data_IF_177230525408
#
_entry.id   IF_177230525408
#
_cell.length_a   1.000
_cell.length_b   1.000
_cell.length_c   1.000
_cell.angle_alpha   90.00
_cell.angle_beta   90.00
_cell.angle_gamma   90.00
#
_symmetry.space_group_name_H-M   'P 1'
#
loop_
_entity.id
_entity.type
_entity.pdbx_description
1 polymer ?
#
# COMPACT_ATOMS: atom_id res chain seq x y z
N UNK A 1 -3.05 13.05 -2.36
CA UNK A 1 -3.94 12.47 -3.72
C UNK A 1 -4.31 12.67 -5.38
N UNK A 2 -3.69 14.06 -5.39
CA UNK A 2 -3.49 14.21 -6.91
C UNK A 2 -2.54 13.41 -7.43
N UNK A 3 -0.94 13.09 -7.04
CA UNK A 3 -0.05 12.29 -7.35
C UNK A 3 -0.70 11.03 -8.30
N UNK A 4 -1.49 10.34 -7.95
CA UNK A 4 -2.02 9.10 -8.16
C UNK A 4 -3.04 9.34 -9.59
N UNK A 5 -3.08 10.61 -9.82
CA UNK A 5 -3.96 10.51 -11.08
C UNK A 5 -3.23 9.82 -12.71
N UNK A 6 -3.93 9.35 -12.89
CA UNK A 6 -3.46 8.82 -14.39
C UNK A 6 -3.07 9.80 -15.47
N UNK A 7 -3.38 11.46 -15.44
CA UNK A 7 -2.49 12.20 -16.04
C UNK A 7 -0.95 12.66 -15.12
N UNK A 8 -0.79 12.51 -14.12
CA UNK A 8 0.64 12.86 -13.66
C UNK A 8 1.56 11.58 -13.80
N UNK A 9 0.71 9.89 -13.91
CA UNK A 9 1.97 8.92 -14.51
C UNK A 9 2.10 9.14 -15.80
N UNK A 10 0.97 9.27 -16.78
CA UNK A 10 1.30 9.57 -18.06
C UNK A 10 2.65 10.72 -18.66
N UNK A 11 2.14 11.77 -17.93
CA UNK A 11 3.07 13.50 -18.02
C UNK A 11 4.89 12.57 -17.90
N UNK A 12 5.19 11.44 -16.69
CA UNK A 12 6.52 10.99 -16.35
C UNK A 12 6.61 10.00 -17.14
N UNK A 13 5.85 9.27 -17.44
CA UNK A 13 6.52 8.37 -18.63
C UNK A 13 6.81 9.04 -19.75
N UNK A 14 6.34 10.44 -20.23
CA UNK A 14 6.35 10.78 -21.46
C UNK A 14 8.01 11.33 -21.08
N UNK A 15 8.16 11.97 -19.76
CA UNK A 15 9.53 13.38 -19.88
C UNK A 15 10.64 12.15 -19.42
N UNK A 16 11.10 10.91 -18.57
CA UNK A 16 11.62 9.84 -18.56
C UNK A 16 11.77 9.31 -20.18
N UNK A 17 10.77 9.09 -20.62
CA UNK A 17 10.84 8.58 -22.06
C UNK A 17 11.69 9.83 -23.35
N UNK A 18 11.49 11.12 -22.92
CA UNK A 18 12.58 12.06 -23.85
C UNK A 18 13.63 11.85 -23.39
N UNK A 19 14.22 11.46 -22.47
CA UNK A 19 15.66 11.52 -21.57
C UNK A 19 16.41 9.79 -22.22
N UNK A 20 15.80 8.69 -22.22
CA UNK A 20 16.12 7.76 -22.92
C UNK A 20 17.57 7.61 -23.92
N UNK A 21 18.66 7.76 -23.90
CA UNK A 21 19.80 7.24 -24.81
C UNK A 21 19.37 6.57 -26.15
N UNK A 22 18.51 5.49 -26.26
CA UNK A 22 18.05 5.13 -27.13
C UNK A 22 16.55 5.79 -27.94
N UNK A 23 16.36 6.82 -27.27
CA UNK A 23 15.37 7.89 -28.50
C UNK A 23 16.16 9.21 -28.90
N UNK A 24 17.34 9.50 -28.04
CA UNK A 24 17.42 10.74 -28.66
C UNK A 24 18.99 10.49 -30.05
N UNK A 25 19.12 8.93 -30.25
CA UNK A 25 19.67 8.99 -31.30
C UNK A 25 19.27 9.90 -32.68
N UNK A 26 17.79 8.77 -32.60
CA UNK A 26 16.94 9.67 -33.71
C UNK A 26 16.36 10.34 -33.93
N UNK A 27 16.61 11.29 -32.65
CA UNK A 27 16.14 13.22 -32.20
C UNK A 27 16.93 13.33 -32.89
N UNK A 28 18.68 13.35 -33.17
CA UNK A 28 19.48 14.04 -33.52
C UNK A 28 19.37 13.98 -35.32
N UNK A 29 18.47 12.99 -35.69
CA UNK A 29 18.67 12.69 -37.21
C UNK A 29 16.61 13.79 -37.48
N UNK A 30 15.96 14.03 -36.74
CA UNK A 30 15.17 14.90 -36.78
C UNK A 30 15.74 16.48 -37.04
N UNK A 31 16.78 16.33 -36.02
CA UNK A 31 17.14 18.26 -35.72
C UNK A 31 18.00 18.54 -37.31
N UNK A 32 19.12 17.16 -37.71
CA UNK A 32 19.70 17.21 -38.52
C UNK A 32 19.03 17.41 -40.04
N UNK A 33 17.62 16.72 -40.03
CA UNK A 33 16.86 16.98 -41.37
C UNK A 33 16.32 18.47 -41.11
N UNK A 34 16.09 19.01 -39.82
CA UNK A 34 14.99 20.06 -39.76
C UNK A 34 15.68 21.33 -40.10
N UNK A 35 17.34 21.60 -39.90
CA UNK A 35 18.12 22.56 -40.19
C UNK A 35 18.58 21.95 -41.62
N UNK A 36 18.96 21.02 -41.87
CA UNK A 36 18.77 21.24 -43.33
C UNK A 36 17.40 21.78 -44.64
N UNK A 37 16.51 21.44 -44.48
CA UNK A 37 15.13 22.01 -44.74
C UNK A 37 15.46 23.91 -44.76
N UNK A 38 15.93 24.67 -43.29
CA UNK A 38 15.62 25.55 -43.30
C UNK A 38 17.32 26.23 -44.22
N UNK A 39 18.44 25.51 -43.92
CA UNK A 39 19.43 26.09 -45.04
C UNK A 39 19.51 25.71 -46.80
N UNK A 40 18.78 25.00 -47.09
CA UNK A 40 19.17 24.55 -48.57
C UNK A 40 17.56 24.35 -48.78
N UNK A 41 16.06 24.33 -48.11
CA UNK A 41 14.92 24.09 -49.03
C UNK A 41 14.43 23.00 -48.79
N UNK A 42 13.07 22.71 -48.96
CA UNK A 42 12.21 21.53 -48.91
C UNK A 42 12.59 20.88 -50.71
N UNK A 43 13.45 19.31 -50.42
CA UNK A 43 13.79 18.79 -51.73
C UNK A 43 13.46 17.80 -51.69
N UNK A 44 13.63 16.49 -52.06
CA UNK A 44 13.21 15.13 -52.11
C UNK A 44 13.90 14.90 -50.94
N UNK A 45 15.48 15.24 -51.36
CA UNK A 45 16.66 14.21 -50.30
C UNK A 45 16.60 15.18 -48.75
N UNK A 46 16.25 16.16 -48.77
CA UNK A 46 16.34 17.34 -47.29
C UNK A 46 15.09 16.43 -46.67
N UNK A 47 13.68 16.25 -47.52
CA UNK A 47 11.97 15.78 -47.04
C UNK A 47 12.66 14.07 -47.03
N UNK A 48 12.90 13.73 -47.49
CA UNK A 48 13.38 12.31 -47.15
C UNK A 48 14.33 11.79 -46.06
N UNK A 49 15.08 12.77 -45.05
CA UNK A 49 16.26 12.57 -44.79
C UNK A 49 15.16 13.15 -43.00
N UNK A 50 14.06 13.99 -42.96
CA UNK A 50 13.20 14.69 -42.49
C UNK A 50 12.01 13.53 -41.94
N UNK A 51 11.68 12.86 -42.71
CA UNK A 51 10.40 11.94 -43.08
C UNK A 51 10.89 11.05 -42.35
N UNK A 52 12.04 10.42 -42.50
CA UNK A 52 12.85 9.04 -42.19
C UNK A 52 12.92 8.83 -40.66
N UNK A 53 13.54 10.49 -40.09
CA UNK A 53 13.78 10.55 -38.77
C UNK A 53 12.29 11.15 -38.39
N UNK A 54 11.68 11.05 -38.61
CA UNK A 54 10.24 11.43 -37.98
C UNK A 54 9.74 10.00 -37.83
N UNK A 55 9.94 9.19 -38.87
CA UNK A 55 9.20 7.83 -38.69
C UNK A 55 9.70 6.97 -37.53
N UNK A 56 11.32 6.96 -37.68
CA UNK A 56 12.38 5.97 -36.67
C UNK A 56 12.27 6.71 -35.51
N UNK A 57 12.28 8.11 -35.18
CA UNK A 57 11.48 8.22 -34.18
C UNK A 57 10.01 8.31 -33.41
N UNK A 58 9.45 8.04 -34.25
CA UNK A 58 8.17 7.79 -34.10
C UNK A 58 7.46 6.30 -33.68
N UNK A 59 8.29 4.97 -34.65
CA UNK A 59 8.19 3.95 -33.96
C UNK A 59 9.26 3.49 -33.01
N UNK A 60 10.39 4.26 -32.30
CA UNK A 60 11.01 3.69 -31.11
C UNK A 60 10.30 3.89 -29.82
N UNK A 61 9.06 5.73 -30.25
CA UNK A 61 8.53 6.22 -28.94
C UNK A 61 7.35 4.90 -29.16
N UNK A 62 6.69 4.26 -30.00
CA UNK A 62 5.52 3.43 -30.47
C UNK A 62 5.89 2.30 -29.86
N UNK A 63 7.30 2.08 -29.92
CA UNK A 63 7.85 0.75 -29.60
C UNK A 63 8.29 0.52 -28.18
N UNK A 64 8.40 1.63 -27.27
CA UNK A 64 8.91 1.67 -26.01
C UNK A 64 7.27 1.44 -25.57
N UNK A 65 6.16 2.91 -25.90
CA UNK A 65 5.20 2.90 -25.02
C UNK A 65 3.61 1.33 -25.52
N UNK A 66 3.91 0.61 -26.45
CA UNK A 66 3.19 -0.29 -26.72
C UNK A 66 4.15 -1.55 -25.71
N UNK A 67 5.28 -1.65 -25.56
CA UNK A 67 6.54 -2.79 -25.12
C UNK A 67 6.88 -2.62 -23.76
N UNK A 68 7.47 -2.03 -23.62
CA UNK A 68 8.23 -1.01 -22.59
C UNK A 68 7.29 -0.43 -21.31
N UNK A 69 6.03 -0.58 -21.32
CA UNK A 69 5.26 -0.26 -20.33
C UNK A 69 5.50 -0.84 -19.03
N UNK A 70 5.53 -2.48 -19.28
CA UNK A 70 5.74 -3.17 -18.46
C UNK A 70 6.28 -2.92 -17.47
N UNK A 71 7.83 -2.98 -17.96
CA UNK A 71 8.86 -2.10 -16.89
C UNK A 71 9.59 -1.13 -16.64
N UNK A 72 9.09 0.09 -16.67
CA UNK A 72 8.81 1.61 -16.34
C UNK A 72 7.77 1.55 -15.63
N UNK A 73 6.57 1.08 -15.54
CA UNK A 73 5.64 0.81 -14.81
C UNK A 73 6.09 0.10 -13.71
N UNK A 74 6.59 -1.27 -13.78
CA UNK A 74 7.01 -1.98 -12.74
C UNK A 74 8.32 -1.20 -12.03
N UNK A 75 9.12 -0.35 -12.57
CA UNK A 75 10.57 0.13 -11.46
C UNK A 75 9.69 1.54 -10.88
N UNK A 76 8.49 2.11 -11.13
CA UNK A 76 8.00 3.16 -10.79
C UNK A 76 6.63 2.98 -10.08
N UNK A 77 6.54 1.46 -9.92
CA UNK A 77 5.43 1.39 -8.86
C UNK A 77 6.40 0.51 -7.84
N UNK A 78 7.47 -0.07 -8.06
CA UNK A 78 8.53 -0.69 -7.18
C UNK A 78 8.60 0.68 -6.08
N UNK A 79 9.14 1.78 -7.39
CA UNK A 79 10.08 3.21 -5.86
C UNK A 79 8.69 3.70 -5.35
N UNK A 80 7.40 3.80 -5.62
CA UNK A 80 6.35 4.46 -5.19
C UNK A 80 5.91 3.27 -4.00
N UNK A 81 5.69 1.68 -3.85
CA UNK A 81 5.65 0.88 -2.88
C UNK A 81 6.73 1.14 -1.91
N UNK A 82 7.93 1.36 -2.53
CA UNK A 82 9.40 1.51 -1.44
C UNK A 82 9.03 2.72 -0.45
N UNK A 83 8.24 4.29 -1.30
CA UNK A 83 8.52 5.15 -0.80
C UNK A 83 7.33 5.14 0.56
N UNK A 84 5.94 4.18 -0.02
CA UNK A 84 4.85 3.97 0.57
C UNK A 84 5.55 3.22 2.27
N UNK A 85 5.99 2.15 2.05
CA UNK A 85 6.35 1.24 2.83
C UNK A 85 7.24 2.04 4.02
N UNK A 86 8.29 2.59 3.57
CA UNK A 86 9.04 3.70 4.55
C UNK A 86 8.20 4.07 4.76
N UNK A 87 7.52 5.34 4.52
CA UNK A 87 6.79 6.04 5.44
C UNK A 87 5.56 5.26 6.21
N UNK A 88 4.93 4.26 6.11
CA UNK A 88 4.18 3.23 6.70
C UNK A 88 5.28 3.23 7.78
N UNK A 89 6.33 2.79 8.32
CA UNK A 89 7.31 2.40 8.98
C UNK A 89 7.82 3.52 9.77
N UNK A 90 7.46 4.65 9.03
CA UNK A 90 7.93 5.70 10.11
C UNK A 90 6.81 6.09 11.17
N UNK A 91 5.86 6.18 10.47
CA UNK A 91 4.21 6.37 10.75
C UNK A 91 4.19 5.61 12.07
N UNK A 92 4.28 4.28 11.60
CA UNK A 92 4.10 3.06 12.78
C UNK A 92 4.96 3.25 14.02
N UNK A 93 6.32 3.41 13.91
CA UNK A 93 7.37 3.89 14.84
C UNK A 93 6.64 5.47 15.85
N UNK A 94 6.19 6.50 15.27
CA UNK A 94 5.74 7.16 15.69
C UNK A 94 4.28 7.02 16.49
N UNK A 95 3.68 6.79 16.00
CA UNK A 95 2.38 6.18 16.78
C UNK A 95 2.10 5.10 17.70
N UNK A 96 3.64 4.22 17.79
CA UNK A 96 3.80 3.53 18.99
C UNK A 96 4.21 4.09 20.23
N UNK A 97 5.17 5.70 20.14
CA UNK A 97 5.85 6.06 20.57
C UNK A 97 4.28 7.04 21.21
N UNK A 98 3.62 7.44 20.56
CA UNK A 98 3.11 9.26 21.15
C UNK A 98 1.91 8.29 21.80
N UNK A 99 1.00 6.75 21.39
CA UNK A 99 0.14 5.97 22.22
C UNK A 99 0.65 5.82 23.30
N UNK A 100 1.50 5.20 23.50
CA UNK A 100 2.43 4.83 25.16
C UNK A 100 2.10 5.95 25.74
N UNK A 101 1.94 7.42 25.81
CA UNK A 101 2.34 9.05 26.41
C UNK A 101 0.85 9.33 26.62
N UNK A 102 -0.52 8.79 26.33
CA UNK A 102 -1.58 8.79 26.20
C UNK A 102 -2.43 7.92 26.82
N UNK A 103 -1.97 6.85 27.55
CA UNK A 103 -3.05 6.21 28.19
C UNK A 103 -3.35 5.19 26.82
N UNK A 104 -3.20 5.29 25.36
CA UNK A 104 -3.74 4.55 24.75
C UNK A 104 -3.30 2.99 24.73
N UNK A 105 -3.31 2.55 25.72
CA UNK A 105 -2.87 0.97 25.79
C UNK A 105 -3.47 -0.15 24.58
N UNK A 106 -4.66 0.17 24.48
CA UNK A 106 -5.47 -0.61 23.99
C UNK A 106 -5.53 -0.56 22.21
N UNK A 107 -5.30 0.65 21.99
CA UNK A 107 -5.06 1.13 20.27
C UNK A 107 -3.92 0.47 20.18
N UNK A 108 -2.55 1.33 21.20
CA UNK A 108 -1.07 0.42 20.84
C UNK A 108 -0.95 -0.85 20.62
N UNK A 109 -2.25 -1.84 20.94
CA UNK A 109 -1.99 -3.49 21.11
C UNK A 109 -2.51 -2.88 19.84
N UNK A 110 -3.93 -2.89 18.77
CA UNK A 110 -4.37 -2.78 17.91
C UNK A 110 -3.12 -2.18 16.75
N UNK A 111 -2.55 -1.47 16.72
CA UNK A 111 -1.87 -1.13 16.13
C UNK A 111 0.04 -2.31 16.05
N UNK A 112 -0.01 -3.05 16.84
CA UNK A 112 0.91 -3.84 17.18
C UNK A 112 0.58 -5.41 16.41
N UNK A 113 -0.70 -5.79 16.67
CA UNK A 113 -1.36 -6.73 16.03
C UNK A 113 -1.98 -6.05 14.37
N UNK A 114 -1.89 -5.26 13.91
CA UNK A 114 -2.05 -5.33 12.61
C UNK A 114 -0.86 -5.39 11.86
N UNK A 115 0.47 -4.81 12.26
CA UNK A 115 2.01 -4.71 11.65
C UNK A 115 2.11 -6.66 11.45
N UNK A 116 1.74 -7.33 12.60
CA UNK A 116 1.83 -8.91 12.76
C UNK A 116 0.95 -9.61 12.11
N UNK A 117 -0.39 -8.96 11.68
CA UNK A 117 -1.18 -9.89 10.85
C UNK A 117 -0.86 -10.01 9.26
N UNK A 118 -0.65 -8.09 9.09
CA UNK A 118 -0.01 -7.86 7.79
C UNK A 118 1.05 -8.37 7.41
N UNK A 119 2.09 -8.43 8.17
CA UNK A 119 3.48 -9.93 7.69
C UNK A 119 3.06 -11.04 7.66
N UNK A 120 2.13 -11.54 8.66
CA UNK A 120 1.73 -13.42 8.48
C UNK A 120 1.01 -13.40 7.52
N UNK A 121 0.01 -12.46 6.87
CA UNK A 121 -1.02 -12.60 5.57
C UNK A 121 0.36 -12.36 4.61
N UNK A 122 1.08 -11.54 4.50
CA UNK A 122 1.84 -11.67 3.45
C UNK A 122 2.93 -12.94 3.11
N UNK A 123 3.51 -13.09 4.35
CA UNK A 123 4.15 -14.51 4.01
C UNK A 123 3.42 -15.81 3.41
N UNK A 124 1.93 -16.12 4.14
CA UNK A 124 0.71 -16.99 4.09
C UNK A 124 1.04 -16.77 2.30
N UNK A 125 0.92 -15.33 1.60
CA UNK A 125 0.70 -15.57 0.67
C UNK A 125 1.68 -15.56 -0.83
N UNK A 126 3.33 -15.62 0.00
CA UNK A 126 4.37 -15.97 -1.17
C UNK A 126 4.09 -17.33 -0.34
N UNK A 127 4.00 -18.01 0.37
CA UNK A 127 3.75 -19.58 0.27
C UNK A 127 2.93 -20.25 -0.60
N UNK A 128 1.28 -19.42 -0.97
CA UNK A 128 0.73 -19.86 -1.92
C UNK A 128 0.94 -19.74 -3.44
N UNK A 129 1.26 -18.45 -3.88
CA UNK A 129 1.20 -17.98 -5.20
C UNK A 129 2.84 -17.62 -5.35
N UNK A 130 3.04 -17.61 -6.59
CA UNK A 130 4.22 -16.58 -7.03
C UNK A 130 4.10 -15.35 -6.99
N UNK A 131 4.96 -14.71 -7.24
CA UNK A 131 4.99 -13.02 -7.14
C UNK A 131 4.74 -12.46 -8.08
N UNK A 132 5.02 -13.21 -9.28
CA UNK A 132 4.37 -12.85 -10.38
C UNK A 132 2.59 -12.70 -11.13
N UNK A 133 2.02 -13.79 -10.41
CA UNK A 133 0.61 -14.42 -10.67
C UNK A 133 0.07 -13.07 -10.12
N UNK A 134 -1.75 -13.11 -11.21
CA UNK A 134 -1.99 -11.82 -10.65
C UNK A 134 -2.43 -12.25 -9.44
N UNK A 135 -3.42 -13.14 -9.39
CA UNK A 135 -3.83 -13.62 -8.12
C UNK A 135 -3.01 -13.00 -6.84
N UNK A 136 -1.98 -13.32 -6.72
CA UNK A 136 -1.13 -12.86 -5.75
C UNK A 136 -0.76 -11.14 -5.72
N UNK A 137 -1.10 -10.55 -7.08
CA UNK A 137 -0.81 -9.04 -6.84
C UNK A 137 -2.23 -8.14 -6.23
N UNK A 138 -3.38 -9.07 -6.87
CA UNK A 138 -4.44 -8.62 -6.20
C UNK A 138 -4.78 -9.24 -4.92
N UNK A 139 -4.37 -9.90 -4.14
CA UNK A 139 -4.91 -10.65 -2.58
C UNK A 139 -3.51 -9.28 -1.93
N UNK A 140 -2.38 -9.15 -2.39
CA UNK A 140 -1.70 -8.53 -1.75
C UNK A 140 -1.97 -6.76 -1.93
N UNK A 141 -2.29 -6.36 -2.88
CA UNK A 141 -2.47 -5.13 -2.96
C UNK A 141 -3.64 -4.28 -2.49
N UNK A 142 -5.02 -5.33 -2.25
CA UNK A 142 -5.74 -5.65 -1.20
C UNK A 142 -5.51 -5.16 0.07
N UNK A 143 -4.87 -6.03 0.89
CA UNK A 143 -4.22 -6.30 1.82
C UNK A 143 -3.42 -5.21 2.45
N UNK A 144 -2.75 -4.67 1.24
CA UNK A 144 -2.44 -3.25 1.29
C UNK A 144 -2.98 -2.07 2.04
N UNK A 145 -3.96 -1.74 1.05
CA UNK A 145 -5.09 -0.86 0.62
C UNK A 145 -5.84 -0.92 2.44
N UNK A 146 -6.35 -2.33 3.02
CA UNK A 146 -6.11 -2.26 4.44
C UNK A 146 -5.65 -2.10 5.29
N UNK A 147 -4.54 -2.21 5.37
CA UNK A 147 -3.35 -2.14 6.33
C UNK A 147 -3.01 -0.76 6.17
N UNK A 148 -3.27 0.43 5.25
CA UNK A 148 -2.78 1.87 5.66
C UNK A 148 -3.92 2.62 5.52
N UNK A 149 -5.71 1.74 5.64
CA UNK A 149 -7.08 2.31 5.99
C UNK A 149 -6.89 2.06 7.39
N UNK A 150 -6.44 1.05 8.02
CA UNK A 150 -6.40 0.65 9.66
C UNK A 150 -5.28 1.63 10.15
N UNK A 151 -3.67 2.06 9.48
CA UNK A 151 -3.14 2.88 10.25
C UNK A 151 -3.31 4.35 10.00
N UNK A 152 -4.07 4.60 9.10
CA UNK A 152 -4.34 5.74 9.08
C UNK A 152 -5.71 6.35 10.07
N UNK A 153 -6.44 5.00 10.67
CA UNK A 153 -7.67 5.35 11.43
C UNK A 153 -7.12 5.62 12.89
N UNK A 154 -5.76 4.69 13.15
CA UNK A 154 -4.89 4.80 14.44
C UNK A 154 -4.69 5.99 14.72
N UNK A 155 -4.05 6.70 13.60
CA UNK A 155 -3.11 8.09 13.24
C UNK A 155 -4.48 8.99 13.64
N UNK A 156 -5.60 8.97 13.08
CA UNK A 156 -6.87 9.35 13.57
C UNK A 156 -7.31 9.56 15.27
N UNK A 157 -7.47 8.13 15.50
CA UNK A 157 -7.50 7.75 17.11
C UNK A 157 -6.52 8.73 17.95
N UNK A 158 -5.04 8.64 17.85
CA UNK A 158 -4.27 9.44 18.19
C UNK A 158 -4.08 10.98 18.43
N UNK A 159 -4.54 10.84 16.86
CA UNK A 159 -5.20 12.88 17.06
C UNK A 159 -6.03 13.17 18.08
N UNK A 160 -7.17 12.84 17.91
CA UNK A 160 -8.16 12.65 18.37
C UNK A 160 -7.86 12.64 20.31
N UNK A 161 -7.05 11.26 20.25
CA UNK A 161 -6.51 11.46 22.23
C UNK A 161 -6.29 12.96 22.06
N UNK A 162 -5.20 13.33 21.79
CA UNK A 162 -4.39 14.18 22.21
C UNK A 162 -4.91 15.48 22.03
N UNK A 163 -5.76 15.26 21.00
CA UNK A 163 -6.84 16.74 21.28
C UNK A 163 -7.37 16.88 22.75
N UNK A 164 -7.80 15.69 23.24
CA UNK A 164 -8.56 15.80 24.56
C UNK A 164 -8.23 15.29 25.66
N UNK A 165 -6.33 15.15 25.67
CA UNK A 165 -5.37 14.70 26.68
C UNK A 165 -5.69 15.67 27.66
N UNK A 166 -5.89 16.86 27.54
CA UNK A 166 -5.83 18.57 28.20
C UNK A 166 -7.01 18.38 29.21
N UNK A 167 -8.32 17.87 28.91
CA UNK A 167 -9.57 17.97 29.29
C UNK A 167 -9.33 17.36 30.39
N UNK A 168 -9.68 17.83 31.57
CA UNK A 168 -10.52 17.49 32.87
C UNK A 168 -11.44 17.28 32.99
N UNK A 169 -12.23 16.03 32.81
CA UNK A 169 -13.73 16.23 32.79
C UNK A 169 -14.44 15.91 34.29
N UNK A 170 -13.96 15.12 35.21
CA UNK A 170 -14.37 15.76 36.71
C UNK A 170 -13.94 17.15 36.84
N UNK A 171 -12.79 17.95 37.00
CA UNK A 171 -13.26 19.27 36.83
C UNK A 171 -13.63 20.28 36.27
N UNK A 172 -14.47 19.71 35.20
CA UNK A 172 -15.50 20.54 34.19
C UNK A 172 -16.63 20.44 35.34
N UNK A 173 -17.00 18.78 35.27
CA UNK A 173 -17.88 18.27 35.92
C UNK A 173 -18.38 19.22 37.40
N UNK A 174 -17.58 19.25 38.11
CA UNK A 174 -17.42 19.77 39.25
C UNK A 174 -17.70 21.31 39.62
N UNK A 175 -17.22 22.02 37.87
CA UNK A 175 -17.14 23.23 37.74
C UNK A 175 -18.49 23.67 37.36
N UNK A 176 -19.12 22.73 36.84
CA UNK A 176 -20.66 22.94 36.33
C UNK A 176 -21.66 23.26 37.71
N UNK A 177 -21.32 22.17 38.34
CA UNK A 177 -22.07 22.77 39.50
C UNK A 177 -21.67 23.71 40.65
N UNK A 178 -20.50 24.16 41.09
CA UNK A 178 -20.30 25.15 41.21
C UNK A 178 -21.02 26.65 41.07
N UNK A 179 -20.71 26.21 39.60
CA UNK A 179 -21.33 27.28 38.75
C UNK A 179 -22.96 27.58 38.43
N UNK A 180 -23.47 26.65 38.88
CA UNK A 180 -25.25 26.10 38.90
C UNK A 180 -25.12 26.89 40.25
N UNK A 181 -24.74 26.82 41.27
CA UNK A 181 -24.87 27.34 42.41
C UNK A 181 -24.82 28.65 42.55
N UNK A 182 -23.99 29.47 42.18
CA UNK A 182 -23.24 30.85 42.04
C UNK A 182 -24.39 31.34 41.04
N UNK A 183 -25.24 30.81 39.98
CA UNK A 183 -26.03 31.47 39.09
C UNK A 183 -25.74 32.02 37.90
N UNK A 184 -24.24 31.48 37.51
CA UNK A 184 -23.04 31.85 36.68
C UNK A 184 -23.53 30.91 35.38
N UNK A 185 -24.99 31.19 34.47
CA UNK A 185 -25.78 30.47 34.04
C UNK A 185 -24.99 30.37 32.06
N UNK A 186 -23.89 31.87 31.77
CA UNK A 186 -23.21 31.57 30.59
C UNK A 186 -21.81 30.43 30.70
N UNK A 187 -21.52 30.59 32.00
CA UNK A 187 -20.21 29.70 32.36
C UNK A 187 -20.71 28.52 32.37
N UNK A 188 -21.77 27.76 32.76
CA UNK A 188 -22.47 26.36 32.53
C UNK A 188 -22.70 26.34 31.28
N UNK A 189 -23.13 27.19 30.42
CA UNK A 189 -23.43 26.98 28.93
C UNK A 189 -21.85 26.60 27.68
N UNK A 190 -21.03 27.23 28.27
CA UNK A 190 -19.34 27.04 27.85
C UNK A 190 -18.62 25.96 28.42
N UNK A 191 -18.92 25.41 29.93
CA UNK A 191 -18.29 24.51 30.02
C UNK A 191 -19.33 23.18 29.88
N UNK A 192 -20.30 22.96 29.96
CA UNK A 192 -21.36 21.89 28.79
C UNK A 192 -20.75 21.52 27.58
N UNK A 193 -20.78 22.73 26.97
CA UNK A 193 -20.35 22.75 25.26
C UNK A 193 -18.86 22.00 25.43
N UNK A 194 -17.90 22.51 26.28
CA UNK A 194 -16.83 21.49 26.23
C UNK A 194 -16.54 20.12 26.62
N UNK A 195 -17.46 19.63 27.53
CA UNK A 195 -18.52 17.86 27.85
C UNK A 195 -18.31 17.22 26.57
N UNK A 196 -19.63 18.22 25.76
CA UNK A 196 -20.03 17.62 24.40
C UNK A 196 -19.36 17.15 23.44
N UNK A 197 -17.45 18.37 23.49
CA UNK A 197 -16.87 17.75 22.24
C UNK A 197 -15.53 16.94 22.71
N UNK A 198 -15.80 16.63 23.88
CA UNK A 198 -15.07 15.33 24.74
C UNK A 198 -15.79 14.31 24.41
N UNK A 199 -17.50 14.45 24.62
CA UNK A 199 -17.74 13.07 24.47
C UNK A 199 -17.85 12.70 23.02
N UNK A 200 -18.54 13.74 21.79
CA UNK A 200 -17.68 13.60 20.59
C UNK A 200 -16.67 12.93 20.10
N UNK A 201 -15.59 13.44 20.56
CA UNK A 201 -14.06 12.46 20.51
C UNK A 201 -14.05 11.37 20.60
N UNK A 202 -14.65 10.72 22.14
CA UNK A 202 -14.74 9.60 22.57
C UNK A 202 -15.09 8.54 21.83
N UNK A 203 -16.31 8.85 21.23
CA UNK A 203 -17.58 8.46 20.84
C UNK A 203 -17.01 8.23 19.16
N UNK A 204 -15.88 9.10 18.85
CA UNK A 204 -15.43 9.25 17.42
C UNK A 204 -13.91 7.83 17.73
N UNK A 205 -13.20 7.92 18.82
CA UNK A 205 -12.33 7.26 18.88
C UNK A 205 -12.77 5.49 18.77
N UNK A 206 -13.95 5.21 19.75
CA UNK A 206 -14.77 4.20 19.84
C UNK A 206 -15.12 3.13 18.48
N UNK A 207 -15.13 4.16 17.81
CA UNK A 207 -15.73 3.75 16.07
C UNK A 207 -14.98 3.56 15.19
N UNK A 208 -13.64 4.21 15.38
CA UNK A 208 -12.52 4.38 14.68
C UNK A 208 -11.91 3.02 15.46
N UNK A 209 -11.60 2.54 16.38
CA UNK A 209 -11.34 1.31 16.92
C UNK A 209 -11.78 0.25 16.57
N UNK A 210 -13.23 0.14 16.43
CA UNK A 210 -13.88 -0.91 16.33
C UNK A 210 -14.24 -0.91 14.50
N UNK A 211 -14.11 -0.13 14.20
CA UNK A 211 -13.52 -0.58 12.48
C UNK A 211 -12.16 -1.11 12.39
N UNK A 212 -11.52 -0.41 13.13
CA UNK A 212 -9.52 -1.11 13.13
C UNK A 212 -9.87 -2.77 13.33
N UNK A 213 -10.73 -3.07 14.78
CA UNK A 213 -10.78 -4.59 14.92
C UNK A 213 -11.47 -5.46 13.87
N UNK A 214 -12.57 -4.78 13.53
CA UNK A 214 -13.27 -5.65 11.83
C UNK A 214 -12.00 -5.58 10.74
N UNK A 215 -11.30 -4.94 10.79
CA UNK A 215 -10.29 -4.97 9.82
C UNK A 215 -9.29 -6.38 10.21
N UNK A 216 -8.72 -6.02 11.27
CA UNK A 216 -8.19 -6.77 11.82
C UNK A 216 -8.52 -8.11 11.42
N UNK A 217 -9.95 -8.83 12.01
CA UNK A 217 -10.65 -9.88 11.88
C UNK A 217 -10.94 -10.13 10.32
N UNK A 218 -10.98 -9.37 9.37
CA UNK A 218 -10.81 -9.97 8.15
C UNK A 218 -9.65 -10.59 7.62
N UNK A 219 -8.73 -9.68 7.73
CA UNK A 219 -7.22 -9.89 8.00
C UNK A 219 -7.17 -10.93 8.22
N UNK A 220 -7.40 -11.58 9.15
CA UNK A 220 -7.33 -13.43 9.85
C UNK A 220 -8.31 -14.06 9.33
N UNK A 221 -9.84 -13.62 8.99
CA UNK A 221 -10.40 -14.63 7.69
C UNK A 221 -9.74 -14.92 6.82
N UNK A 222 -9.28 -13.91 5.94
CA UNK A 222 -8.54 -14.36 4.92
C UNK A 222 -7.57 -14.95 4.74
N UNK A 223 -6.79 -14.84 5.77
CA UNK A 223 -5.35 -15.49 6.06
C UNK A 223 -5.50 -16.86 6.08
N UNK A 224 -6.22 -17.48 7.09
CA UNK A 224 -6.73 -18.72 7.28
C UNK A 224 -7.10 -19.27 6.37
N UNK A 225 -8.37 -18.43 5.32
CA UNK A 225 -8.69 -19.32 4.10
C UNK A 225 -7.63 -19.43 3.11
N UNK A 226 -6.52 -18.67 3.04
CA UNK A 226 -5.48 -18.73 2.04
C UNK A 226 -4.40 -19.85 2.70
N UNK A 227 -4.53 -20.00 3.59
CA UNK A 227 -3.38 -21.38 4.09
C UNK A 227 -4.36 -22.50 3.89
N UNK A 228 -5.75 -22.24 3.66
CA UNK A 228 -6.44 -23.60 3.51
C UNK A 228 -6.28 -24.04 1.75
N UNK A 229 -6.52 -22.97 1.41
CA UNK A 229 -6.12 -22.91 0.04
C UNK A 229 -5.17 -24.25 -0.70
N UNK A 230 -5.12 -25.19 -1.66
CA UNK A 230 -4.56 -25.92 -2.51
C UNK A 230 -4.37 -24.72 -3.73
N UNK A 231 -2.87 -25.00 -3.87
CA UNK A 231 -2.18 -24.21 -5.77
C UNK A 231 -1.71 -24.80 -5.88
N UNK A 232 -1.02 -24.67 -7.17
CA UNK A 232 -0.04 -25.21 -7.95
C UNK A 232 0.65 -25.72 -6.78
N UNK A 233 1.63 -24.85 -5.79
CA UNK A 233 2.89 -25.32 -5.20
C UNK A 233 3.02 -26.37 -3.87
N UNK A 234 1.61 -26.52 -3.84
CA UNK A 234 0.87 -27.67 -2.68
C UNK A 234 0.77 -28.96 -3.21
N UNK A 235 1.11 -29.66 -4.72
CA UNK A 235 0.69 -31.09 -4.82
C UNK A 235 1.32 -31.70 -4.40
N UNK A 236 2.28 -31.33 -2.96
CA UNK A 236 2.75 -32.60 -2.63
C UNK A 236 1.78 -32.95 -1.35
N UNK A 237 0.86 -32.88 -0.49
CA UNK A 237 -0.37 -33.88 -0.22
C UNK A 237 -0.63 -35.14 -1.08
N UNK A 238 -0.71 -35.13 -2.42
CA UNK A 238 -1.46 -35.68 -3.12
C UNK A 238 -0.33 -37.21 -2.56
N UNK A 239 1.16 -36.45 -3.68
CA UNK A 239 2.20 -37.16 -3.52
C UNK A 239 2.93 -38.15 -2.78
N UNK A 240 2.20 -37.31 -1.07
CA UNK A 240 2.71 -37.62 0.49
C UNK A 240 2.13 -39.29 0.66
N UNK A 241 0.78 -38.99 0.58
CA UNK A 241 0.24 -40.94 0.18
C UNK A 241 0.91 -41.80 -0.20
N UNK A 242 1.01 -41.54 -1.54
CA UNK A 242 1.65 -42.31 -2.28
C UNK A 242 3.12 -42.59 -2.02
N UNK A 243 3.99 -41.45 -1.88
CA UNK A 243 5.27 -41.80 -1.32
C UNK A 243 5.45 -42.54 0.29
N UNK A 244 4.54 -42.36 1.00
CA UNK A 244 4.14 -43.69 2.34
C UNK A 244 3.56 -44.66 1.80
N UNK A 245 3.05 -44.88 1.04
CA UNK A 245 2.53 -46.05 0.44
C UNK A 245 3.49 -46.86 0.36
N UNK A 246 4.28 -46.34 -0.76
CA UNK A 246 5.78 -46.79 -1.33
C UNK A 246 6.96 -47.03 -0.83
N UNK A 247 7.27 -46.03 0.17
CA UNK A 247 8.14 -46.26 1.78
C UNK A 247 7.34 -47.77 2.11
N UNK A 248 6.24 -47.72 2.58
CA UNK A 248 5.31 -48.74 3.44
C UNK A 248 6.54 -50.26 2.38
N UNK A 249 6.04 -50.14 1.07
CA UNK A 249 6.40 -51.51 0.03
C UNK A 249 8.01 -51.51 -0.24
N UNK A 250 8.59 -50.81 0.14
CA UNK A 250 9.93 -50.75 0.18
C UNK A 250 10.93 -51.47 1.59
N UNK A 251 10.55 -51.09 2.89
CA UNK A 251 10.34 -51.36 3.83
C UNK A 251 10.00 -52.94 4.17
N UNK A 252 8.82 -53.22 3.43
CA UNK A 252 8.18 -54.45 3.22
C UNK A 252 9.34 -55.71 2.70
N UNK A 253 9.76 -55.08 1.32
CA UNK A 253 10.58 -55.53 0.58
C UNK A 253 11.99 -56.10 0.85
N UNK A 254 12.37 -55.06 1.78
CA UNK A 254 13.77 -55.10 2.94
C UNK A 254 14.16 -56.40 3.54
N UNK A 255 12.59 -56.29 4.64
CA UNK A 255 12.35 -57.62 5.72
C UNK A 255 12.95 -59.16 4.66
N UNK A 256 12.47 -59.00 3.25
CA UNK A 256 12.43 -60.37 2.71
C UNK A 256 13.97 -60.68 1.82
N UNK A 257 15.00 -59.69 2.25
CA UNK A 257 16.50 -60.04 2.41
C UNK A 257 17.55 -59.87 3.16
N UNK A 258 16.53 -60.62 4.41
CA UNK A 258 17.35 -60.76 5.64
C UNK A 258 17.87 -62.39 4.92
N UNK A 259 19.46 -62.47 4.88
CA UNK A 259 19.90 -63.93 5.06
C UNK A 259 20.63 -63.79 6.22
#
# INVERSE_FOLDING_TARGET
>A
MQEFSKKAIKKKVIEETAKAPETVFPGTLVGIGAMSVIFFGLSLLTGSILGLGILAYGLGWAYKYFIGRGELEKKYLEQVRERIHQASIEKLNQLKSGLKDLNGDHVSEQLNLLQSKFDSFSDILKQRFQEGEMTYLRYRGIAEQVYLSALDNIEDIYIALKSISTIDEARIKASIEQNRTEGNLEKIEALTRRLELLEEQKQRISRLSTDNEKALTEIDKVSVKLAMTRTQKGQAETDLDYAMDELARIADKVNLYKV
#
